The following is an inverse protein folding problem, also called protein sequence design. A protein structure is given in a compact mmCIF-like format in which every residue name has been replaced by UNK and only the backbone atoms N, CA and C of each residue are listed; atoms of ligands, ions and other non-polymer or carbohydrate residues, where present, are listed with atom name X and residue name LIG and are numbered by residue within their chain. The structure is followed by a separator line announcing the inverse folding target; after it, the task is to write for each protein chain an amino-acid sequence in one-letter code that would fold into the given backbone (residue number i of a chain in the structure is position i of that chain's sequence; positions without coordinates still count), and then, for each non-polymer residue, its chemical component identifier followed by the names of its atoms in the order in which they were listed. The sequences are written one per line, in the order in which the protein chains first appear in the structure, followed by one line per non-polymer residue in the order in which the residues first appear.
data_IF_510199783439
#
_entry.id   IF_510199783439
#
_cell.length_a   1.000
_cell.length_b   1.000
_cell.length_c   1.000
_cell.angle_alpha   90.00
_cell.angle_beta   90.00
_cell.angle_gamma   90.00
#
_symmetry.space_group_name_H-M   'P 1'
#
loop_
_entity.id
_entity.type
_entity.pdbx_description
1 polymer ?
#
# COMPACT_ATOMS: atom_id res chain seq x y z
N UNK A 1 32.54 37.03 -3.19
CA UNK A 1 31.14 36.56 -3.83
C UNK A 1 30.51 35.26 -3.50
N UNK A 2 29.68 35.29 -2.36
CA UNK A 2 29.63 33.79 -1.62
C UNK A 2 28.42 33.44 -2.10
N UNK A 3 27.98 33.21 -2.18
CA UNK A 3 26.52 32.34 -3.00
C UNK A 3 26.54 31.19 -2.10
N UNK A 4 25.58 31.66 -0.52
CA UNK A 4 24.74 31.27 0.25
C UNK A 4 23.71 30.62 -0.65
N UNK A 5 23.50 29.16 -0.84
CA UNK A 5 22.61 28.65 -1.51
C UNK A 5 21.88 28.45 -0.40
N UNK A 6 20.96 29.12 -0.04
CA UNK A 6 19.49 28.64 0.72
C UNK A 6 18.95 27.64 0.28
N UNK A 7 19.04 26.58 -0.32
CA UNK A 7 18.07 25.52 -0.27
C UNK A 7 17.18 25.95 0.81
N UNK A 8 15.92 26.49 0.35
CA UNK A 8 14.51 26.32 0.98
C UNK A 8 14.65 24.93 1.24
N UNK A 9 14.22 24.93 2.21
CA UNK A 9 13.63 23.19 2.59
C UNK A 9 12.43 23.22 2.35
N UNK A 10 12.25 22.98 1.45
CA UNK A 10 10.92 22.47 0.39
C UNK A 10 9.85 21.73 1.74
N UNK A 11 9.29 22.13 2.26
CA UNK A 11 8.40 21.64 3.17
C UNK A 11 8.05 20.47 2.88
N UNK A 12 8.46 19.33 3.39
CA UNK A 12 8.19 17.86 3.68
C UNK A 12 6.88 17.96 4.10
N UNK A 13 6.01 18.29 4.14
CA UNK A 13 4.38 17.78 3.87
C UNK A 13 4.62 16.50 3.11
N UNK A 14 3.90 15.25 4.20
CA UNK A 14 2.93 15.61 4.85
C UNK A 14 2.58 14.06 5.28
N UNK A 15 2.88 14.03 6.44
CA UNK A 15 2.08 13.48 7.77
C UNK A 15 1.00 13.07 7.37
N UNK A 16 0.17 11.39 7.45
CA UNK A 16 -0.45 11.24 7.83
C UNK A 16 -0.53 9.39 8.41
N UNK A 17 -1.12 9.36 9.73
CA UNK A 17 -1.79 8.28 9.92
C UNK A 17 -3.23 7.86 9.07
N UNK A 18 -2.93 7.55 7.82
CA UNK A 18 -3.76 7.42 7.04
C UNK A 18 -5.09 6.23 7.94
N UNK A 19 -5.85 6.23 7.67
CA UNK A 19 -6.83 4.93 8.06
C UNK A 19 -8.28 5.45 7.41
N UNK A 20 -8.15 4.28 6.83
CA UNK A 20 -9.75 4.98 5.49
C UNK A 20 -10.16 3.06 5.74
N UNK A 21 -11.74 3.20 5.87
CA UNK A 21 -12.17 1.46 5.96
C UNK A 21 -13.12 1.79 4.61
N UNK A 22 -13.05 0.10 4.28
CA UNK A 22 -13.79 0.25 3.19
C UNK A 22 -14.46 -1.13 3.13
N UNK A 23 -15.43 -2.05 2.85
CA UNK A 23 -16.13 -3.37 2.51
C UNK A 23 -16.25 -3.41 1.15
N UNK A 24 -16.03 -4.69 1.05
CA UNK A 24 -16.36 -5.71 -0.24
C UNK A 24 -17.23 -6.75 -0.25
N UNK A 25 -18.15 -6.87 -0.80
CA UNK A 25 -19.45 -7.83 -0.94
C UNK A 25 -18.71 -8.79 -2.17
N UNK A 26 -18.58 -10.36 -2.25
CA UNK A 26 -18.14 -11.16 -3.44
C UNK A 26 -19.76 -10.95 -3.90
N UNK A 27 -19.55 -10.90 -5.32
CA UNK A 27 -20.69 -11.08 -6.20
C UNK A 27 -21.25 -12.16 -6.60
N UNK A 28 -21.17 -13.45 -6.22
CA UNK A 28 -21.35 -14.57 -6.44
C UNK A 28 -22.12 -15.15 -4.66
N UNK A 29 -21.61 -14.99 -4.25
CA UNK A 29 -21.92 -15.34 -2.09
C UNK A 29 -23.07 -14.59 -1.34
N UNK A 30 -22.51 -13.05 -1.97
CA UNK A 30 -22.94 -12.12 -1.68
C UNK A 30 -22.34 -12.00 0.20
N UNK A 31 -21.46 -12.52 0.17
CA UNK A 31 -20.30 -12.54 1.39
C UNK A 31 -19.96 -10.71 1.93
N UNK A 32 -20.27 -9.92 2.73
CA UNK A 32 -19.59 -8.95 3.01
C UNK A 32 -18.18 -8.75 3.65
N UNK A 33 -17.07 -8.50 4.08
CA UNK A 33 -16.00 -7.96 4.64
C UNK A 33 -15.73 -6.74 4.39
N UNK A 34 -14.72 -6.49 6.06
CA UNK A 34 -14.90 -4.65 6.35
C UNK A 34 -13.26 -4.65 6.48
N UNK A 35 -12.39 -4.15 5.69
CA UNK A 35 -11.46 -3.74 5.75
C UNK A 35 -10.87 -2.26 6.00
N UNK A 36 -9.52 -1.84 6.27
CA UNK A 36 -8.89 -1.13 6.35
C UNK A 36 -7.64 -0.70 5.69
N UNK A 37 -7.32 0.64 4.67
CA UNK A 37 -6.24 0.83 4.48
C UNK A 37 -5.32 1.65 5.35
N UNK A 38 -4.14 1.45 5.45
CA UNK A 38 -3.43 2.12 6.36
C UNK A 38 -2.02 2.14 6.06
N UNK A 39 -1.65 3.46 6.69
CA UNK A 39 -0.32 3.86 5.96
C UNK A 39 0.30 4.54 7.70
N UNK A 40 1.58 4.34 7.89
CA UNK A 40 2.12 4.96 9.23
C UNK A 40 3.55 5.47 8.61
N UNK A 41 3.74 6.29 8.90
CA UNK A 41 5.03 7.33 8.59
C UNK A 41 4.94 7.78 9.89
N UNK A 42 6.17 7.75 10.78
CA UNK A 42 6.25 8.96 11.89
C UNK A 42 6.58 10.31 11.07
N UNK A 43 6.44 11.31 11.75
CA UNK A 43 6.86 12.86 11.11
C UNK A 43 8.48 12.63 11.25
N UNK A 44 8.86 13.18 9.48
CA UNK A 44 10.36 13.51 9.42
C UNK A 44 11.15 12.02 9.01
N UNK A 45 10.42 10.97 9.20
CA UNK A 45 10.70 9.32 9.40
C UNK A 45 11.22 9.36 7.09
N UNK A 46 12.08 8.67 7.27
CA UNK A 46 12.40 8.81 5.89
C UNK A 46 11.78 7.11 5.32
N UNK A 47 11.40 7.40 4.05
CA UNK A 47 10.94 6.01 3.38
C UNK A 47 11.89 4.48 4.27
N UNK A 48 10.59 4.46 4.85
CA UNK A 48 10.73 2.81 5.16
C UNK A 48 10.80 1.50 4.35
N UNK A 49 11.08 0.32 4.22
CA UNK A 49 10.99 -0.98 3.85
C UNK A 49 9.31 -1.96 3.76
N UNK A 50 9.48 -2.70 3.20
CA UNK A 50 8.12 -3.73 2.90
C UNK A 50 8.30 -4.09 4.63
N UNK A 51 9.08 -5.05 5.08
CA UNK A 51 9.08 -5.57 6.35
C UNK A 51 8.92 -4.75 7.62
N UNK A 52 9.61 -3.61 7.65
CA UNK A 52 9.05 -2.64 8.64
C UNK A 52 7.75 -2.51 8.82
N UNK A 53 7.17 -2.01 7.50
CA UNK A 53 5.40 -1.57 7.32
C UNK A 53 4.54 -3.08 7.61
N UNK A 54 4.80 -4.07 7.26
CA UNK A 54 4.26 -5.49 7.81
C UNK A 54 4.55 -5.39 9.73
N UNK A 55 5.38 -4.93 10.11
CA UNK A 55 6.01 -5.15 11.62
C UNK A 55 4.73 -4.27 11.94
N UNK A 56 4.60 -3.14 11.75
CA UNK A 56 3.85 -2.10 12.20
C UNK A 56 2.37 -2.32 12.03
N UNK A 57 1.82 -2.59 11.11
CA UNK A 57 0.75 -3.65 10.86
C UNK A 57 0.57 -4.88 10.87
N UNK A 58 0.68 -5.56 11.62
CA UNK A 58 0.81 -7.27 11.84
C UNK A 58 -0.27 -8.09 11.33
N UNK A 59 -1.52 -7.26 11.42
CA UNK A 59 -2.61 -7.63 10.89
C UNK A 59 -2.81 -7.51 9.37
N UNK A 60 -1.43 -6.90 8.92
CA UNK A 60 -2.16 -6.73 7.27
C UNK A 60 -2.69 -8.37 6.54
N UNK A 61 -3.66 -8.21 6.11
CA UNK A 61 -4.38 -9.28 5.11
C UNK A 61 -3.49 -10.05 3.74
N UNK A 62 -3.45 -11.61 4.09
CA UNK A 62 -3.02 -12.69 3.70
C UNK A 62 -3.50 -13.04 2.23
N UNK A 63 -3.28 -13.82 1.80
CA UNK A 63 -3.77 -14.75 0.59
C UNK A 63 -5.45 -14.99 0.21
N UNK A 64 -5.54 -15.06 1.72
CA UNK A 64 -7.17 -15.74 1.56
C UNK A 64 -7.78 -14.45 1.41
N UNK A 65 -7.61 -13.05 1.97
CA UNK A 65 -8.30 -12.22 1.48
C UNK A 65 -8.40 -11.45 0.59
N UNK A 66 -7.19 -11.80 0.20
CA UNK A 66 -6.18 -11.03 -1.13
C UNK A 66 -7.18 -11.59 -2.26
N UNK A 67 -7.43 -12.81 -2.78
CA UNK A 67 -8.02 -13.69 -3.64
C UNK A 67 -9.52 -13.20 -3.54
N UNK A 68 -10.16 -12.65 -2.03
CA UNK A 68 -12.01 -12.12 -1.97
C UNK A 68 -11.71 -10.53 -2.46
N UNK A 69 -10.80 -10.01 -2.22
CA UNK A 69 -10.68 -8.54 -2.59
C UNK A 69 -10.18 -8.43 -4.55
N UNK A 70 -9.62 -9.57 -5.43
CA UNK A 70 -9.46 -9.83 -6.13
C UNK A 70 -10.48 -10.16 -7.08
N UNK A 71 -11.45 -10.81 -6.73
CA UNK A 71 -13.13 -11.66 -7.31
C UNK A 71 -13.74 -10.33 -6.68
N UNK A 72 -13.44 -9.66 -5.57
CA UNK A 72 -14.14 -8.17 -5.38
C UNK A 72 -13.95 -6.93 -6.43
N UNK A 73 -13.39 -6.92 -7.45
CA UNK A 73 -12.10 -5.55 -7.96
C UNK A 73 -13.15 -4.90 -9.10
N UNK A 74 -14.38 -5.44 -9.21
CA UNK A 74 -15.47 -4.67 -10.32
C UNK A 74 -16.27 -4.13 -9.50
N UNK A 75 -16.68 -3.96 -8.24
CA UNK A 75 -17.50 -2.83 -7.14
C UNK A 75 -15.99 -1.81 -7.16
N UNK A 76 -16.67 -0.53 -7.19
CA UNK A 76 -16.24 0.49 -6.17
C UNK A 76 -16.55 0.65 -5.26
N UNK A 77 -15.84 -0.53 -4.29
CA UNK A 77 -15.83 0.43 -2.80
C UNK A 77 -14.42 0.81 -2.80
N UNK A 78 -14.24 1.76 -3.26
CA UNK A 78 -12.78 2.03 -2.92
C UNK A 78 -12.37 3.64 -3.51
N UNK A 79 -13.38 4.42 -4.04
CA UNK A 79 -13.13 5.36 -4.95
C UNK A 79 -12.10 6.46 -4.22
N UNK A 80 -12.29 6.53 -2.75
CA UNK A 80 -11.93 7.52 -1.88
C UNK A 80 -10.45 6.75 -1.83
N UNK A 81 -10.07 5.45 -2.02
CA UNK A 81 -8.45 4.93 -2.06
C UNK A 81 -8.02 4.75 -4.00
N UNK A 82 -8.77 5.08 -4.49
CA UNK A 82 -8.05 5.58 -5.81
C UNK A 82 -6.84 5.82 -6.30
N UNK A 83 -6.59 7.11 -4.88
CA UNK A 83 -5.35 7.94 -5.14
C UNK A 83 -4.21 6.87 -4.58
N UNK A 84 -4.28 5.84 -4.05
CA UNK A 84 -3.22 5.19 -3.13
C UNK A 84 -3.56 3.93 -3.64
N UNK A 85 -1.88 3.05 -3.30
CA UNK A 85 -1.59 1.82 -3.84
C UNK A 85 -2.37 0.69 -2.70
N UNK A 86 -2.95 0.02 -2.60
CA UNK A 86 -3.34 -0.63 -1.39
C UNK A 86 -2.44 -1.85 -1.82
N UNK A 87 -1.71 -2.20 -0.78
CA UNK A 87 -0.60 -3.38 -0.50
C UNK A 87 -1.01 -4.25 0.31
N UNK A 88 -0.83 -5.85 0.73
CA UNK A 88 -1.27 -7.11 1.02
C UNK A 88 0.16 -7.58 1.67
N UNK A 89 -0.06 -8.04 2.63
CA UNK A 89 1.03 -9.48 2.76
C UNK A 89 0.86 -10.87 2.10
N UNK A 90 0.20 -10.71 1.18
CA UNK A 90 -0.02 -11.74 -0.11
C UNK A 90 0.91 -11.99 -1.07
N UNK A 91 1.77 -12.69 -0.53
CA UNK A 91 3.44 -12.96 -0.70
C UNK A 91 3.61 -13.91 -2.38
N UNK A 92 4.67 -13.91 -3.13
CA UNK A 92 4.52 -14.53 -4.82
C UNK A 92 5.33 -15.29 -3.91
N UNK A 93 4.63 -16.74 -4.47
CA UNK A 93 5.79 -17.75 -3.76
C UNK A 93 7.30 -17.97 -4.45
N UNK A 94 7.57 -17.86 -5.35
CA UNK A 94 9.07 -17.79 -6.24
C UNK A 94 9.76 -16.93 -5.68
N UNK A 95 8.99 -15.72 -5.02
CA UNK A 95 9.59 -14.41 -5.17
C UNK A 95 8.93 -13.60 -3.70
N UNK A 96 9.86 -13.68 -2.82
CA UNK A 96 9.27 -13.35 -1.65
C UNK A 96 9.31 -11.68 -1.12
N UNK A 97 9.74 -10.81 -2.07
CA UNK A 97 9.61 -9.61 -1.86
C UNK A 97 8.72 -8.52 -2.87
N UNK A 98 7.78 -9.72 -3.63
CA UNK A 98 7.04 -9.63 -4.33
C UNK A 98 5.42 -10.06 -3.72
N UNK A 99 5.11 -8.88 -3.55
CA UNK A 99 3.51 -8.79 -2.33
C UNK A 99 2.31 -8.68 -4.16
N UNK A 100 0.79 -8.79 -3.74
CA UNK A 100 -0.16 -8.48 -4.27
C UNK A 100 -0.68 -7.30 -3.93
N UNK A 101 -0.78 -6.29 -4.83
CA UNK A 101 -1.10 -4.96 -4.38
C UNK A 101 -2.31 -4.85 -5.11
N UNK A 102 -3.36 -3.31 -4.80
CA UNK A 102 -4.17 -2.57 -5.93
C UNK A 102 -3.46 -1.22 -6.46
N UNK A 103 -3.26 -1.22 -7.68
CA UNK A 103 -2.24 -0.17 -8.54
C UNK A 103 -3.44 1.24 -8.86
N UNK A 104 -3.43 1.97 -7.99
CA UNK A 104 -3.88 3.37 -8.05
C UNK A 104 -4.66 3.65 -9.33
N UNK A 105 -3.30 4.41 -10.46
CA UNK A 105 -3.29 4.49 -12.16
C UNK A 105 -4.10 3.34 -12.84
N UNK A 106 -3.96 2.13 -12.33
CA UNK A 106 -4.35 1.41 -13.70
C UNK A 106 -5.86 0.72 -12.93
N UNK A 107 -6.34 0.72 -11.89
CA UNK A 107 -7.56 0.37 -11.22
C UNK A 107 -7.33 -1.30 -11.11
N UNK A 108 -6.82 -2.16 -11.01
CA UNK A 108 -6.05 -3.53 -11.06
C UNK A 108 -5.51 -4.20 -9.73
N UNK A 109 -5.17 -5.19 -9.44
CA UNK A 109 -4.49 -5.83 -8.86
C UNK A 109 -3.53 -6.49 -9.63
N UNK A 110 -2.52 -6.78 -8.76
CA UNK A 110 -1.21 -7.04 -9.51
C UNK A 110 -0.56 -8.01 -8.87
N UNK A 111 0.12 -8.45 -9.16
CA UNK A 111 1.57 -8.94 -8.14
C UNK A 111 2.84 -7.87 -8.44
N UNK A 112 3.18 -7.33 -7.32
CA UNK A 112 4.07 -6.69 -7.08
C UNK A 112 5.81 -7.27 -7.23
N UNK A 113 5.93 -7.69 -8.39
CA UNK A 113 7.84 -8.13 -7.94
C UNK A 113 8.44 -7.61 -9.20
N UNK A 114 8.00 -6.33 -10.02
CA UNK A 114 8.84 -6.01 -11.09
C UNK A 114 8.39 -4.65 -11.45
N UNK A 115 7.46 -4.21 -11.34
CA UNK A 115 6.99 -3.18 -12.56
C UNK A 115 7.37 -1.76 -12.07
N UNK A 116 7.87 -1.61 -10.76
CA UNK A 116 8.08 -0.39 -10.31
C UNK A 116 9.47 -0.89 -9.77
N UNK A 117 10.29 -1.88 -10.77
CA UNK A 117 11.88 -1.56 -10.09
C UNK A 117 12.77 -0.28 -11.11
N UNK A 118 12.06 0.46 -12.07
CA UNK A 118 12.44 1.69 -12.04
C UNK A 118 12.61 2.86 -11.58
N UNK A 119 11.90 2.88 -10.69
CA UNK A 119 11.64 3.82 -9.54
C UNK A 119 11.97 3.73 -7.89
N UNK A 120 13.04 1.99 -8.17
CA UNK A 120 13.47 2.22 -6.38
C UNK A 120 14.57 0.69 -6.96
N UNK A 121 15.50 1.11 -7.93
CA UNK A 121 17.01 -0.10 -7.58
C UNK A 121 16.94 0.10 -6.76
N UNK A 122 16.73 0.03 -5.66
CA UNK A 122 17.68 -0.17 -4.46
C UNK A 122 17.88 -1.26 -4.04
N UNK A 123 19.01 -2.26 -3.40
CA UNK A 123 18.78 -3.68 -3.04
C UNK A 123 18.25 -4.19 -1.53
N UNK A 124 17.32 -2.57 -0.73
CA UNK A 124 17.03 -2.91 -0.03
C UNK A 124 15.66 -3.01 0.24
N UNK A 125 14.85 -2.78 -1.12
CA UNK A 125 13.61 -3.42 -0.94
C UNK A 125 12.90 -2.03 -1.28
N UNK A 126 11.43 -2.61 -1.07
CA UNK A 126 9.86 -1.98 -1.59
C UNK A 126 10.63 -0.46 -0.97
N UNK A 127 10.59 1.41 -1.07
CA UNK A 127 10.40 2.16 0.02
C UNK A 127 9.10 2.66 -0.19
N UNK A 128 8.46 2.62 0.70
CA UNK A 128 7.28 3.04 0.75
C UNK A 128 7.14 4.18 1.37
N UNK A 129 6.02 4.94 0.18
CA UNK A 129 5.49 6.40 -0.15
C UNK A 129 4.21 6.93 0.66
N UNK A 130 4.05 8.42 0.60
CA UNK A 130 3.00 8.76 1.46
C UNK A 130 1.02 8.24 0.39
N UNK A 131 1.83 7.43 -0.85
CA UNK A 131 0.53 6.96 -1.34
C UNK A 131 0.36 5.25 -1.36
N UNK A 132 0.98 4.80 -0.83
CA UNK A 132 1.08 3.25 -0.40
C UNK A 132 0.08 2.81 0.97
N UNK A 133 -0.79 2.28 1.22
CA UNK A 133 -1.38 2.11 2.37
C UNK A 133 -1.19 0.18 2.70
N UNK A 134 -1.31 -0.29 3.50
CA UNK A 134 -1.49 -1.31 3.97
C UNK A 134 -2.89 -1.88 4.08
N UNK A 135 -3.63 -2.81 3.08
CA UNK A 135 -4.58 -3.25 4.18
C UNK A 135 -4.59 -4.20 5.24
N UNK A 136 -5.34 -4.17 5.93
CA UNK A 136 -5.57 -5.17 7.16
C UNK A 136 -7.40 -5.39 7.68
N UNK A 137 -8.05 -6.51 8.13
CA UNK A 137 -8.45 -6.92 8.16
C UNK A 137 -9.53 -6.18 9.07
N UNK A 138 -10.74 -5.59 9.58
CA UNK A 138 -11.59 -5.23 10.66
C UNK A 138 -11.36 -5.86 11.86
N UNK A 139 -11.19 -5.64 12.74
CA UNK A 139 -11.48 -6.32 13.89
C UNK A 139 -12.63 -6.22 14.47
#
# INVERSE_FOLDING_TARGET
MERTTNHKKDDIMTHKDIKKSFSATHPTTGETRHFEAVGFLNEGELPINDDEMFKRVPDAIGEEEGKFLDECFKQDWSQELWSHNLVTAWRHPDRPRSVRCFVRHGHYWAQHGHYWARLWSDPDGLRWNEYDLVVRRCA
#
